data_IF_691815018104
#
_entry.id   IF_691815018104
#
_cell.length_a   1.000
_cell.length_b   1.000
_cell.length_c   1.000
_cell.angle_alpha   90.00
_cell.angle_beta   90.00
_cell.angle_gamma   90.00
#
_symmetry.space_group_name_H-M   'P 1'
#
loop_
_entity.id
_entity.type
_entity.pdbx_description
1 polymer ?
#
# COMPACT_ATOMS: atom_id res chain seq x y z
N UNK A 1 21.97 -37.12 37.11
CA UNK A 1 22.53 -35.83 37.14
C UNK A 1 22.33 -34.82 35.43
N UNK A 2 21.72 -34.23 35.47
CA UNK A 2 21.38 -32.92 34.31
C UNK A 2 22.63 -32.46 33.91
N UNK A 3 23.25 -32.59 33.04
CA UNK A 3 24.71 -31.95 32.31
C UNK A 3 24.65 -30.32 32.58
N UNK A 4 25.11 -29.58 32.92
CA UNK A 4 25.17 -27.94 33.28
C UNK A 4 26.14 -27.57 31.82
N UNK A 5 25.32 -26.97 31.18
CA UNK A 5 25.50 -25.98 29.49
C UNK A 5 25.87 -25.09 30.51
N UNK A 6 27.72 -24.78 30.23
CA UNK A 6 28.23 -23.73 30.72
C UNK A 6 27.56 -22.30 29.49
N UNK A 7 27.00 -21.70 29.63
CA UNK A 7 27.47 -20.50 28.84
C UNK A 7 28.87 -19.87 29.41
N UNK A 8 29.43 -19.07 28.20
CA UNK A 8 30.66 -18.52 28.19
C UNK A 8 30.34 -17.83 29.12
N UNK A 9 31.45 -17.30 30.11
CA UNK A 9 31.62 -16.36 31.09
C UNK A 9 32.12 -14.83 30.43
N UNK A 10 31.74 -13.89 30.12
CA UNK A 10 32.31 -12.69 29.85
C UNK A 10 32.91 -12.21 30.81
N UNK A 11 34.32 -12.25 30.45
CA UNK A 11 35.59 -12.07 31.31
C UNK A 11 35.74 -10.87 30.70
N UNK A 12 35.66 -10.03 32.05
CA UNK A 12 35.95 -8.71 31.80
C UNK A 12 37.39 -8.55 32.39
N UNK A 13 37.86 -8.03 30.76
CA UNK A 13 39.44 -8.18 31.15
C UNK A 13 39.76 -6.76 32.06
N UNK A 14 40.67 -6.92 32.65
CA UNK A 14 41.07 -5.90 33.69
C UNK A 14 41.09 -4.97 33.58
N UNK A 15 40.05 -3.57 34.35
CA UNK A 15 40.69 -2.51 34.59
C UNK A 15 39.44 -1.19 33.97
N UNK A 16 39.01 -0.42 34.51
CA UNK A 16 38.48 0.56 34.23
C UNK A 16 36.68 0.08 33.96
N UNK A 17 35.82 0.21 35.01
CA UNK A 17 34.51 0.50 34.90
C UNK A 17 34.15 1.93 34.41
N UNK A 18 34.04 1.85 32.92
CA UNK A 18 33.33 2.79 32.18
C UNK A 18 32.21 2.26 31.52
N UNK A 19 30.91 3.33 31.73
CA UNK A 19 29.12 3.07 31.88
C UNK A 19 29.49 1.86 30.55
N UNK A 20 28.41 0.76 30.87
CA UNK A 20 28.17 -0.11 30.11
C UNK A 20 27.86 0.04 28.31
N UNK A 21 28.88 -0.07 27.72
CA UNK A 21 28.53 0.17 26.40
C UNK A 21 27.89 -1.08 26.28
N UNK A 22 26.04 -0.68 25.53
CA UNK A 22 25.69 -1.48 24.98
C UNK A 22 25.94 -1.65 23.47
N UNK A 23 26.81 -2.49 23.22
CA UNK A 23 27.21 -2.43 21.88
C UNK A 23 25.73 -3.21 21.23
N UNK A 24 25.17 -2.13 20.49
CA UNK A 24 24.60 -2.85 19.99
C UNK A 24 24.98 -3.65 18.93
N UNK A 25 25.29 -4.71 18.63
CA UNK A 25 26.08 -5.18 17.85
C UNK A 25 25.61 -5.13 16.20
N UNK A 26 26.30 -4.72 15.77
CA UNK A 26 26.32 -4.37 14.10
C UNK A 26 25.79 -6.12 13.16
N UNK A 27 24.29 -6.53 13.65
CA UNK A 27 24.19 -7.68 13.15
C UNK A 27 22.72 -7.20 12.46
N UNK A 28 22.57 -6.36 12.25
CA UNK A 28 21.28 -5.71 11.66
C UNK A 28 20.61 -5.45 10.23
N UNK A 29 21.75 -5.45 9.47
CA UNK A 29 21.56 -5.83 8.11
C UNK A 29 21.74 -6.74 7.33
N UNK A 30 22.94 -7.95 7.31
CA UNK A 30 23.14 -8.83 6.86
C UNK A 30 22.00 -10.11 6.98
N UNK A 31 21.30 -9.73 8.05
CA UNK A 31 20.18 -10.85 8.39
C UNK A 31 19.35 -10.43 7.79
N UNK A 32 18.77 -9.28 7.12
CA UNK A 32 17.17 -9.09 6.49
C UNK A 32 17.37 -10.06 5.39
N UNK A 33 18.62 -9.47 4.27
CA UNK A 33 18.92 -10.05 3.29
C UNK A 33 18.53 -11.74 2.99
N UNK A 34 19.17 -12.48 4.14
CA UNK A 34 18.86 -13.64 4.45
C UNK A 34 17.39 -14.44 5.02
N UNK A 35 16.24 -13.32 5.22
CA UNK A 35 15.13 -13.38 5.10
C UNK A 35 14.10 -12.77 4.24
N UNK A 36 14.69 -12.53 2.61
CA UNK A 36 14.08 -11.93 1.83
C UNK A 36 14.20 -13.17 0.74
N UNK A 37 12.97 -13.59 0.19
CA UNK A 37 12.44 -14.39 -0.65
C UNK A 37 11.99 -13.83 -1.82
N UNK A 38 11.92 -15.15 -3.07
CA UNK A 38 11.03 -14.35 -4.07
C UNK A 38 9.59 -14.30 -3.89
N UNK A 39 8.85 -15.91 -3.07
CA UNK A 39 7.58 -15.65 -2.99
C UNK A 39 7.23 -15.97 -1.43
N UNK A 40 6.15 -15.98 -0.90
CA UNK A 40 5.58 -16.51 0.59
C UNK A 40 5.69 -18.12 0.47
N UNK A 41 5.62 -19.22 -0.91
CA UNK A 41 5.85 -20.40 -0.93
C UNK A 41 6.85 -20.53 -0.05
N UNK A 42 8.53 -19.97 -0.28
CA UNK A 42 9.63 -20.24 -0.40
C UNK A 42 10.34 -20.26 1.16
N UNK A 43 8.71 -19.65 1.93
CA UNK A 43 9.52 -19.59 3.32
C UNK A 43 9.46 -20.90 4.20
N UNK A 44 10.54 -20.74 4.97
CA UNK A 44 11.02 -21.84 5.68
C UNK A 44 9.56 -22.35 6.36
N UNK A 45 9.19 -23.94 6.74
CA UNK A 45 8.27 -24.64 7.48
C UNK A 45 7.28 -23.92 8.77
N UNK A 46 6.37 -22.88 9.14
CA UNK A 46 5.97 -22.15 10.10
C UNK A 46 6.61 -23.04 11.68
N UNK A 47 7.02 -22.81 12.72
CA UNK A 47 7.10 -23.55 13.51
C UNK A 47 7.24 -22.12 14.79
N UNK A 48 6.32 -22.73 15.61
CA UNK A 48 6.30 -21.88 17.12
C UNK A 48 7.47 -21.23 17.59
N UNK A 49 8.64 -21.72 17.36
CA UNK A 49 10.06 -21.48 17.98
C UNK A 49 10.26 -20.33 17.15
N UNK A 50 9.82 -19.95 15.91
CA UNK A 50 10.18 -18.46 15.22
C UNK A 50 8.88 -17.24 15.57
N UNK A 51 8.49 -17.94 16.61
CA UNK A 51 6.78 -16.66 17.08
C UNK A 51 7.81 -15.05 17.33
N UNK A 52 7.62 -14.09 16.03
CA UNK A 52 7.69 -12.98 16.34
C UNK A 52 9.09 -12.68 15.19
N UNK A 53 9.49 -13.56 14.36
CA UNK A 53 10.11 -13.55 13.44
C UNK A 53 9.76 -12.97 12.18
N UNK A 54 10.70 -11.64 11.61
CA UNK A 54 10.10 -11.21 10.20
C UNK A 54 10.52 -12.13 9.20
N UNK A 55 9.87 -12.03 7.89
CA UNK A 55 10.77 -12.58 6.03
C UNK A 55 9.95 -11.07 5.52
N UNK A 56 9.96 -11.47 4.07
CA UNK A 56 9.59 -10.57 2.99
C UNK A 56 9.59 -11.58 2.42
N UNK A 57 8.48 -10.99 1.07
CA UNK A 57 8.15 -11.78 -0.05
C UNK A 57 8.30 -10.72 -1.18
N UNK A 58 9.31 -10.96 -2.11
CA UNK A 58 9.71 -9.84 -3.27
C UNK A 58 8.76 -9.49 -4.22
N UNK A 59 7.83 -10.91 -4.62
CA UNK A 59 6.47 -10.94 -5.74
C UNK A 59 5.58 -10.03 -5.17
N UNK A 60 4.87 -10.04 -3.71
CA UNK A 60 4.07 -9.18 -3.20
C UNK A 60 4.64 -8.02 -2.65
N UNK A 61 5.48 -7.71 -2.11
CA UNK A 61 6.10 -6.37 -1.83
C UNK A 61 5.57 -6.48 -0.05
N UNK A 62 5.45 -7.79 0.60
CA UNK A 62 4.45 -7.86 2.05
C UNK A 62 5.93 -8.27 3.10
N UNK A 63 5.85 -8.15 3.98
CA UNK A 63 6.29 -8.72 5.02
C UNK A 63 5.28 -9.16 6.17
N UNK A 64 5.96 -10.68 6.41
CA UNK A 64 4.78 -11.22 7.54
C UNK A 64 5.92 -11.25 8.59
N UNK A 65 4.85 -12.02 9.90
CA UNK A 65 4.98 -12.00 10.82
C UNK A 65 4.95 -13.64 11.09
N UNK A 66 5.86 -14.31 11.92
CA UNK A 66 4.94 -15.67 12.49
C UNK A 66 4.54 -15.58 13.59
N UNK A 67 3.14 -16.00 13.59
CA UNK A 67 2.38 -15.91 14.80
C UNK A 67 2.16 -17.34 15.29
N UNK A 68 2.80 -17.29 16.12
CA UNK A 68 2.63 -18.64 16.96
C UNK A 68 2.67 -20.19 16.16
N UNK A 69 3.56 -20.27 14.92
CA UNK A 69 3.78 -21.01 13.88
C UNK A 69 2.62 -21.07 12.61
N UNK A 70 2.35 -19.58 12.33
CA UNK A 70 1.81 -19.05 11.24
C UNK A 70 2.73 -18.30 10.68
N UNK A 71 2.90 -17.79 9.43
CA UNK A 71 3.19 -16.82 8.42
C UNK A 71 1.96 -15.78 8.14
N UNK A 72 1.88 -14.79 8.73
CA UNK A 72 0.86 -13.92 8.96
C UNK A 72 1.31 -12.69 8.58
N UNK A 73 0.81 -12.30 6.67
CA UNK A 73 1.17 -11.30 6.83
C UNK A 73 1.45 -9.71 7.51
N UNK A 74 2.20 -9.04 7.49
CA UNK A 74 2.40 -7.42 8.19
C UNK A 74 1.71 -6.57 7.10
N UNK A 75 0.52 -6.28 6.57
CA UNK A 75 0.07 -5.54 6.02
C UNK A 75 0.51 -6.08 4.14
N UNK A 76 -1.16 -6.46 3.79
CA UNK A 76 -0.94 -6.68 2.40
C UNK A 76 -1.05 -5.37 1.50
N UNK A 77 -0.23 -5.29 0.80
CA UNK A 77 0.51 -4.23 0.03
C UNK A 77 -0.38 -4.55 -1.64
N UNK A 78 -1.54 -4.79 -1.77
CA UNK A 78 -1.75 -4.43 -3.10
C UNK A 78 -1.90 -3.81 -3.72
N UNK A 79 -0.77 -3.57 -4.85
CA UNK A 79 -1.00 -2.22 -5.99
C UNK A 79 -1.33 -3.04 -7.17
N UNK A 80 -2.47 -1.93 -7.70
CA UNK A 80 -3.18 -1.90 -9.53
C UNK A 80 -2.51 -0.93 -10.05
N UNK A 81 -2.28 -1.63 -11.08
CA UNK A 81 -1.14 -0.15 -12.08
C UNK A 81 -2.78 0.59 -13.44
N UNK A 82 -3.40 -0.13 -13.17
CA UNK A 82 -4.99 0.61 -13.90
C UNK A 82 -6.15 -0.04 -13.56
N UNK A 83 -6.96 1.03 -13.40
CA UNK A 83 -8.38 0.82 -13.53
C UNK A 83 -8.66 0.61 -15.19
N UNK A 84 -9.38 -0.71 -15.51
CA UNK A 84 -9.25 -0.92 -17.16
C UNK A 84 -10.66 -0.50 -17.76
N UNK A 85 -11.57 -0.62 -16.73
CA UNK A 85 -13.09 -0.05 -17.56
C UNK A 85 -13.54 1.23 -17.16
N UNK A 86 -13.56 2.61 -17.91
CA UNK A 86 -13.79 3.56 -17.84
C UNK A 86 -15.12 3.42 -18.51
N UNK A 87 -16.05 4.44 -18.65
CA UNK A 87 -17.28 4.98 -19.52
C UNK A 87 -16.71 5.73 -20.79
N UNK A 88 -17.88 5.33 -21.72
CA UNK A 88 -17.75 6.03 -22.97
C UNK A 88 -16.95 7.02 -22.76
N UNK A 89 -16.10 7.76 -23.98
CA UNK A 89 -15.49 9.00 -23.92
C UNK A 89 -14.75 9.08 -22.91
N UNK A 90 -14.06 8.78 -21.99
CA UNK A 90 -13.16 8.88 -20.48
C UNK A 90 -11.90 7.54 -20.92
N UNK A 91 -11.04 7.92 -20.49
CA UNK A 91 -10.16 6.83 -20.64
C UNK A 91 -8.85 7.03 -19.62
N UNK A 92 -8.25 6.39 -19.08
CA UNK A 92 -6.94 6.70 -18.33
C UNK A 92 -5.50 7.17 -18.40
N UNK A 93 -5.71 8.43 -17.85
CA UNK A 93 -4.07 9.49 -18.09
C UNK A 93 -2.85 8.63 -18.26
N UNK A 94 -2.03 9.48 -17.72
CA UNK A 94 -0.50 9.07 -17.25
C UNK A 94 -0.16 8.43 -16.12
N UNK A 95 -1.15 9.28 -14.78
CA UNK A 95 -1.36 7.96 -13.56
C UNK A 95 -2.60 7.24 -13.64
N UNK A 96 -2.26 6.09 -13.10
CA UNK A 96 -3.40 5.50 -12.86
C UNK A 96 -2.88 4.40 -11.68
N UNK A 97 -3.24 4.73 -10.34
CA UNK A 97 -2.61 3.67 -9.41
C UNK A 97 -3.54 3.81 -8.21
N UNK A 98 -3.88 2.49 -7.64
CA UNK A 98 -4.65 2.33 -6.73
C UNK A 98 -3.57 1.51 -5.74
N UNK A 99 -3.21 1.46 -4.19
CA UNK A 99 -2.84 1.31 -4.18
C UNK A 99 -3.74 0.58 -2.35
N UNK A 100 -3.67 -0.82 -2.05
CA UNK A 100 -4.62 -1.22 -0.50
C UNK A 100 -3.17 -1.42 0.16
N UNK A 101 -3.85 -1.30 1.44
CA UNK A 101 -3.09 -1.14 2.79
C UNK A 101 -3.38 -1.22 3.92
N UNK A 102 -3.62 -2.73 4.88
CA UNK A 102 -4.28 -2.71 5.97
C UNK A 102 -5.94 -1.75 6.19
N UNK A 103 -6.56 -2.42 5.06
CA UNK A 103 -7.78 -1.82 5.00
C UNK A 103 -8.34 -0.52 4.20
N UNK A 104 -6.85 0.43 4.37
CA UNK A 104 -7.01 1.74 3.27
C UNK A 104 -6.53 1.48 2.01
N UNK A 105 -7.21 2.51 1.08
CA UNK A 105 -6.76 2.56 -0.51
C UNK A 105 -6.28 3.93 -0.70
N UNK A 106 -5.40 3.88 -0.87
CA UNK A 106 -4.98 5.48 -1.69
C UNK A 106 -5.11 5.27 -3.09
N UNK A 107 -6.13 5.92 -3.81
CA UNK A 107 -5.93 6.08 -5.13
C UNK A 107 -5.31 7.38 -5.75
N UNK A 108 -4.22 7.48 -6.63
CA UNK A 108 -3.94 8.51 -7.40
C UNK A 108 -4.43 7.96 -8.91
N UNK A 109 -5.24 8.92 -9.17
CA UNK A 109 -5.52 9.27 -10.72
C UNK A 109 -5.66 9.78 -11.89
N UNK A 110 -4.99 10.19 -12.71
CA UNK A 110 -5.38 11.17 -13.94
C UNK A 110 -6.59 10.53 -15.08
N UNK A 111 -7.30 10.71 -15.30
CA UNK A 111 -8.15 10.53 -16.53
C UNK A 111 -8.56 11.56 -17.08
N UNK A 112 -8.83 11.66 -18.28
CA UNK A 112 -8.73 12.66 -19.61
C UNK A 112 -10.62 11.97 -20.16
N UNK A 113 -11.48 12.92 -20.70
CA UNK A 113 -12.38 13.42 -21.09
C UNK A 113 -12.03 13.93 -22.76
N UNK A 114 -11.68 12.82 -23.79
CA UNK A 114 -11.32 13.37 -24.93
C UNK A 114 -11.12 15.11 -25.51
N UNK A 115 -12.13 15.18 -26.64
CA UNK A 115 -12.43 16.32 -27.00
C UNK A 115 -14.59 17.01 -26.43
N UNK A 116 -14.89 15.85 -25.03
CA UNK A 116 -15.84 16.21 -23.98
C UNK A 116 -15.27 17.21 -23.34
N UNK A 117 -16.46 18.13 -22.97
CA UNK A 117 -16.71 18.71 -21.38
C UNK A 117 -16.38 17.45 -20.18
N UNK A 118 -16.15 17.62 -19.33
CA UNK A 118 -15.88 16.61 -18.20
C UNK A 118 -17.08 17.41 -17.73
N UNK A 119 -18.72 16.31 -17.70
CA UNK A 119 -19.77 16.18 -17.03
C UNK A 119 -20.05 15.58 -16.03
N UNK A 120 -21.20 16.06 -15.02
CA UNK A 120 -21.36 15.01 -14.02
C UNK A 120 -22.48 14.41 -14.19
N UNK A 121 -22.36 13.14 -15.03
CA UNK A 121 -23.14 12.45 -15.74
C UNK A 121 -23.03 11.16 -15.71
N UNK A 122 -23.33 10.16 -14.74
CA UNK A 122 -23.40 8.84 -14.66
C UNK A 122 -21.42 8.63 -13.80
N UNK A 123 -21.50 6.89 -13.73
CA UNK A 123 -20.12 6.66 -13.37
C UNK A 123 -19.23 6.79 -14.52
N UNK A 124 -18.06 7.30 -14.06
CA UNK A 124 -16.75 7.49 -15.19
C UNK A 124 -16.30 6.12 -14.91
N UNK A 125 -15.93 4.85 -14.38
CA UNK A 125 -14.90 3.81 -13.76
C UNK A 125 -15.50 3.53 -12.51
N UNK A 126 -15.37 2.21 -12.18
CA UNK A 126 -15.89 1.24 -11.59
C UNK A 126 -14.81 0.53 -10.36
N UNK A 127 -14.46 0.96 -9.53
CA UNK A 127 -13.20 0.32 -8.46
C UNK A 127 -13.00 -1.46 -8.65
N UNK A 128 -12.33 -2.40 -8.62
CA UNK A 128 -12.35 -3.62 -8.59
C UNK A 128 -12.50 -4.02 -7.56
N UNK A 129 -13.21 -5.18 -6.98
CA UNK A 129 -13.51 -5.99 -5.57
C UNK A 129 -12.19 -5.87 -5.12
N UNK A 130 -12.63 -5.44 -3.69
CA UNK A 130 -11.34 -5.29 -2.72
C UNK A 130 -11.02 -3.67 -2.45
N UNK A 131 -11.12 -3.04 -3.70
CA UNK A 131 -10.38 -1.30 -3.65
C UNK A 131 -11.80 -0.59 -3.36
N UNK A 132 -13.03 -0.91 -2.97
CA UNK A 132 -13.99 -0.39 -2.82
C UNK A 132 -14.29 0.18 -1.15
N UNK A 133 -14.66 1.52 -1.30
CA UNK A 133 -14.88 2.40 -0.29
C UNK A 133 -15.84 1.22 0.53
N UNK A 134 -15.48 1.53 1.81
CA UNK A 134 -16.48 0.96 3.05
C UNK A 134 -18.09 1.94 3.27
N UNK A 135 -18.03 3.18 3.03
CA UNK A 135 -18.61 4.01 2.85
C UNK A 135 -18.19 5.53 1.59
N UNK A 136 -19.33 5.89 1.59
CA UNK A 136 -19.32 6.72 0.14
C UNK A 136 -18.48 7.77 0.71
N UNK A 137 -17.25 7.66 -0.46
CA UNK A 137 -16.13 9.08 -0.17
C UNK A 137 -15.91 9.98 -1.06
N UNK A 138 -15.57 11.00 -0.43
CA UNK A 138 -15.68 12.78 -1.33
C UNK A 138 -14.70 13.12 -1.66
N UNK A 139 -14.01 13.84 -3.02
CA UNK A 139 -12.49 13.83 -2.95
C UNK A 139 -12.79 15.02 -4.00
N UNK A 140 -11.79 15.71 -3.66
CA UNK A 140 -11.92 16.90 -4.67
C UNK A 140 -10.43 16.25 -5.59
N UNK A 141 -10.62 16.81 -6.74
CA UNK A 141 -9.55 16.81 -7.66
C UNK A 141 -9.34 17.86 -8.40
N UNK A 142 -8.35 18.06 -9.28
CA UNK A 142 -7.95 19.28 -9.94
C UNK A 142 -8.51 19.30 -11.52
N UNK A 143 -8.52 19.95 -12.19
CA UNK A 143 -8.58 19.94 -13.84
C UNK A 143 -7.69 21.10 -14.45
N UNK A 144 -7.03 20.73 -15.50
CA UNK A 144 -6.37 21.18 -16.56
C UNK A 144 -6.93 21.34 -17.95
N UNK A 145 -7.87 22.75 -18.42
CA UNK A 145 -8.88 22.72 -19.17
C UNK A 145 -7.80 23.74 -20.29
N UNK A 146 -7.54 23.37 -21.44
CA UNK A 146 -6.08 23.73 -22.40
C UNK A 146 -4.97 25.03 -21.59
N UNK A 147 -4.54 24.62 -20.75
CA UNK A 147 -4.06 25.32 -19.58
C UNK A 147 -4.33 26.50 -18.38
N UNK A 148 -6.00 26.55 -18.05
CA UNK A 148 -6.04 26.56 -17.11
C UNK A 148 -6.57 25.82 -15.95
N UNK A 149 -6.22 26.03 -15.16
CA UNK A 149 -6.83 25.03 -13.45
C UNK A 149 -7.84 25.50 -12.81
N UNK A 150 -8.41 24.46 -12.67
CA UNK A 150 -10.04 24.23 -12.11
C UNK A 150 -9.65 23.24 -11.15
N UNK A 151 -10.86 22.68 -10.34
CA UNK A 151 -11.66 21.96 -9.55
C UNK A 151 -12.85 20.76 -9.63
N UNK A 152 -12.63 20.20 -9.28
CA UNK A 152 -14.06 18.55 -9.26
C UNK A 152 -14.33 18.30 -8.01
N UNK A 153 -15.18 18.31 -8.12
CA UNK A 153 -15.79 17.14 -6.75
C UNK A 153 -16.23 15.57 -7.20
N UNK A 154 -15.51 14.44 -6.60
CA UNK A 154 -15.80 13.64 -6.90
C UNK A 154 -16.53 12.68 -6.14
N UNK A 155 -17.18 11.42 -6.37
CA UNK A 155 -17.84 10.79 -5.21
C UNK A 155 -17.42 9.36 -5.45
N UNK A 156 -17.41 8.53 -4.28
CA UNK A 156 -16.86 6.99 -4.60
C UNK A 156 -17.94 6.76 -3.94
N UNK A 157 -19.01 5.59 -4.46
CA UNK A 157 -19.79 4.91 -4.12
C UNK A 157 -19.51 3.90 -3.16
N UNK A 158 -19.93 3.06 -2.46
CA UNK A 158 -19.81 1.80 -1.61
C UNK A 158 -19.90 0.68 -3.14
N UNK A 159 -20.72 0.55 -3.81
CA UNK A 159 -20.68 -0.43 -4.89
C UNK A 159 -19.11 -0.37 -6.09
N UNK A 160 -18.66 0.52 -6.10
CA UNK A 160 -17.20 1.06 -6.35
C UNK A 160 -17.14 2.23 -7.74
N UNK A 161 -18.55 2.49 -7.92
CA UNK A 161 -18.46 3.26 -8.76
C UNK A 161 -17.57 5.02 -8.19
N UNK A 162 -17.14 5.90 -9.47
CA UNK A 162 -16.75 6.73 -9.02
C UNK A 162 -17.86 7.87 -10.01
N UNK A 163 -18.51 8.95 -9.72
CA UNK A 163 -19.26 9.72 -10.06
C UNK A 163 -18.69 11.38 -10.35
N UNK A 164 -18.65 12.36 -11.09
CA UNK A 164 -18.65 14.05 -11.12
C UNK A 164 -19.57 13.99 -10.33
N UNK A 165 -19.70 15.32 -9.06
CA UNK A 165 -20.75 15.67 -8.67
C UNK A 165 -20.47 17.15 -9.52
N UNK A 166 -19.81 17.71 -9.14
CA UNK A 166 -19.19 19.10 -10.05
C UNK A 166 -18.56 19.66 -10.75
N UNK A 167 -18.15 20.26 -11.37
CA UNK A 167 -16.80 20.94 -12.25
C UNK A 167 -16.93 22.28 -12.32
N UNK A 168 -15.80 22.90 -11.96
CA UNK A 168 -15.38 24.57 -12.30
C UNK A 168 -15.29 24.78 -13.65
N UNK A 169 -15.08 23.81 -14.67
CA UNK A 169 -15.05 24.33 -15.98
C UNK A 169 -15.68 23.18 -16.80
N UNK A 170 -16.01 23.17 -17.61
CA UNK A 170 -16.53 22.20 -18.51
C UNK A 170 -15.92 22.09 -20.07
N UNK A 171 -14.61 23.02 -20.18
CA UNK A 171 -14.13 22.23 -21.29
C UNK A 171 -12.99 21.03 -21.28
N UNK A 172 -12.41 20.45 -22.56
CA UNK A 172 -11.55 19.02 -22.73
C UNK A 172 -11.15 19.31 -21.75
N UNK A 173 -10.74 18.73 -20.82
CA UNK A 173 -10.41 18.63 -19.68
C UNK A 173 -9.73 17.22 -19.04
N UNK A 174 -8.25 17.37 -18.59
CA UNK A 174 -7.79 16.41 -17.37
C UNK A 174 -7.98 16.36 -16.43
N UNK A 175 -8.42 15.63 -15.46
CA UNK A 175 -8.86 15.25 -14.44
C UNK A 175 -7.73 14.72 -13.24
N UNK A 176 -7.24 15.01 -12.12
CA UNK A 176 -6.49 14.28 -11.53
C UNK A 176 -7.07 14.61 -10.12
N UNK A 177 -7.10 12.84 -9.51
CA UNK A 177 -7.20 12.68 -8.10
C UNK A 177 -6.42 11.90 -7.03
N UNK A 178 -6.18 12.89 -6.13
CA UNK A 178 -5.18 12.20 -5.20
C UNK A 178 -6.43 11.81 -3.64
N UNK A 179 -6.55 10.88 -3.40
CA UNK A 179 -7.44 10.43 -1.87
C UNK A 179 -7.00 9.03 -1.57
N UNK A 180 -7.26 8.90 0.02
CA UNK A 180 -7.49 7.86 0.43
C UNK A 180 -8.78 7.47 1.03
N UNK A 181 -9.32 6.52 1.43
CA UNK A 181 -10.39 5.56 1.89
C UNK A 181 -10.46 4.28 2.13
N UNK A 182 -11.21 4.04 3.58
CA UNK A 182 -11.14 2.73 4.01
C UNK A 182 -12.23 1.97 3.00
N UNK A 183 -11.20 0.71 2.51
CA UNK A 183 -11.78 -0.17 1.72
C UNK A 183 -12.07 -1.62 2.45
N UNK A 184 -13.64 -2.32 2.05
CA UNK A 184 -13.86 -3.59 1.86
C UNK A 184 -13.53 -4.75 1.20
#
# INVERSE_FOLDING_TARGET
MPGVTNYPALTNGSGMEGPAQIVAQSQHWDDIENRSYATANDFPSAASTYSGRLVYARDTDTFYINDNGSWVPIGQATQLSSISSFANGYGAGLTNRLSRRNGSVTLALQFNRGTNPLVATGPIFTLPPGFRPVAQHVAVGSLTTGGSPGVMNCIFNTDGTMNILWVSSTASAVGWIDTTFDAV
#
